data_IF_338735409230
#
_entry.id   IF_338735409230
#
_cell.length_a   1.000
_cell.length_b   1.000
_cell.length_c   1.000
_cell.angle_alpha   90.00
_cell.angle_beta   90.00
_cell.angle_gamma   90.00
#
_symmetry.space_group_name_H-M   'P 1'
#
loop_
_entity.id
_entity.type
_entity.pdbx_description
1 polymer ?
#
# COMPACT_ATOMS: atom_id res chain seq x y z
N UNK A 1 10.73 -7.07 10.37
CA UNK A 1 11.19 -7.06 12.13
C UNK A 1 10.61 -5.10 12.61
N UNK A 2 9.69 -5.36 13.02
CA UNK A 2 9.15 -4.06 13.41
C UNK A 2 10.20 -3.55 14.70
N UNK A 3 10.13 -2.04 14.32
CA UNK A 3 10.68 -1.33 15.18
C UNK A 3 10.37 -0.90 16.48
N UNK A 4 10.94 -0.96 17.51
CA UNK A 4 10.59 -0.65 19.03
C UNK A 4 9.95 0.29 18.81
N UNK A 5 9.06 1.47 18.45
CA UNK A 5 8.58 2.71 18.25
C UNK A 5 7.22 1.80 17.32
N UNK A 6 7.16 1.12 16.40
CA UNK A 6 5.91 0.73 15.77
C UNK A 6 5.37 -0.51 17.25
N UNK A 7 6.20 -1.28 17.59
CA UNK A 7 5.72 -1.91 19.08
C UNK A 7 5.03 -0.89 19.93
N UNK A 8 5.48 0.02 20.37
CA UNK A 8 4.92 1.37 21.29
C UNK A 8 3.62 1.29 20.46
N UNK A 9 3.73 1.94 19.23
CA UNK A 9 2.39 2.95 19.01
C UNK A 9 1.26 1.36 18.54
N UNK A 10 1.40 0.51 18.04
CA UNK A 10 0.60 -0.49 18.01
C UNK A 10 0.14 -1.26 19.52
N UNK A 11 0.78 -1.08 20.85
CA UNK A 11 0.43 -0.76 22.13
C UNK A 11 -0.33 -0.14 22.54
N UNK A 12 -0.03 1.03 21.92
CA UNK A 12 -1.12 2.06 22.08
C UNK A 12 -1.49 2.69 20.96
N UNK A 13 -2.93 2.70 19.95
CA UNK A 13 -3.29 3.10 19.17
C UNK A 13 -3.93 4.41 19.09
N UNK A 14 -4.09 5.16 20.25
CA UNK A 14 -4.38 6.60 21.03
C UNK A 14 -3.24 6.66 21.73
N UNK A 15 -2.23 6.84 20.73
CA UNK A 15 -0.75 7.68 21.35
C UNK A 15 -1.33 8.89 21.55
N UNK A 16 -0.69 10.08 21.97
CA UNK A 16 -0.46 11.02 22.07
C UNK A 16 0.17 11.91 20.65
N UNK A 17 0.31 13.29 20.70
CA UNK A 17 0.69 13.82 19.56
C UNK A 17 1.97 13.49 19.30
N UNK A 18 3.00 13.59 20.10
CA UNK A 18 4.30 13.51 20.43
C UNK A 18 5.01 12.00 20.31
N UNK A 19 4.04 10.58 20.96
CA UNK A 19 4.63 9.71 20.40
C UNK A 19 4.12 9.66 18.48
N UNK A 20 3.17 9.71 18.32
CA UNK A 20 2.53 9.36 16.71
C UNK A 20 3.44 10.71 15.93
N UNK A 21 4.04 11.37 16.13
CA UNK A 21 4.71 12.30 15.52
C UNK A 21 6.00 11.70 15.37
N UNK A 22 6.95 11.16 16.38
CA UNK A 22 8.02 10.46 16.58
C UNK A 22 8.09 9.19 15.44
N UNK A 23 6.55 8.67 15.62
CA UNK A 23 6.47 7.17 14.71
C UNK A 23 6.37 8.06 13.42
N UNK A 24 5.87 8.70 12.72
CA UNK A 24 5.37 9.21 11.57
C UNK A 24 7.02 9.79 10.98
N UNK A 25 7.80 10.44 11.59
CA UNK A 25 8.75 10.57 10.99
C UNK A 25 10.06 9.40 10.94
N UNK A 26 9.28 8.47 11.81
CA UNK A 26 10.62 6.90 11.73
C UNK A 26 9.72 6.73 10.19
N UNK A 27 8.51 6.66 9.90
CA UNK A 27 7.89 6.29 8.70
C UNK A 27 7.92 6.62 7.32
N UNK A 28 9.19 7.56 7.69
CA UNK A 28 9.93 8.07 6.41
C UNK A 28 8.73 8.43 5.27
N UNK A 29 9.81 8.43 4.01
CA UNK A 29 10.56 9.51 3.99
C UNK A 29 10.98 11.01 4.30
N UNK A 30 11.41 11.01 5.51
CA UNK A 30 11.73 12.16 6.13
C UNK A 30 11.91 13.30 5.73
N UNK A 31 11.21 14.25 4.91
CA UNK A 31 11.37 15.48 4.28
C UNK A 31 10.59 16.52 4.68
N UNK A 32 10.77 17.46 5.90
CA UNK A 32 10.19 18.54 6.31
C UNK A 32 10.12 19.60 5.21
N UNK A 33 11.06 19.82 4.41
CA UNK A 33 11.48 21.11 3.22
C UNK A 33 10.02 20.47 2.22
N UNK A 34 9.83 19.77 1.76
CA UNK A 34 8.79 19.45 0.93
C UNK A 34 6.89 20.05 1.91
N UNK A 35 6.77 19.34 2.98
CA UNK A 35 6.00 20.01 4.14
C UNK A 35 5.71 21.30 3.99
N UNK A 36 6.87 22.03 4.17
CA UNK A 36 7.01 23.58 4.02
C UNK A 36 6.81 23.85 2.89
N UNK A 37 7.33 23.37 1.54
CA UNK A 37 7.14 23.58 0.58
C UNK A 37 5.62 23.84 0.15
N UNK A 38 4.78 23.14 0.11
CA UNK A 38 3.38 22.66 0.21
C UNK A 38 2.84 23.44 1.23
N UNK A 39 3.01 23.71 2.35
CA UNK A 39 2.11 25.24 3.03
C UNK A 39 2.46 26.56 2.62
N UNK A 40 3.65 26.80 2.18
CA UNK A 40 3.85 27.96 1.53
C UNK A 40 3.35 28.36 0.02
N UNK A 41 3.49 27.38 -0.79
CA UNK A 41 3.62 27.24 -2.30
C UNK A 41 1.98 26.80 -2.66
N UNK A 42 0.99 26.50 -1.87
CA UNK A 42 -0.15 25.59 -2.02
C UNK A 42 -1.01 26.72 -2.97
N UNK A 43 -1.35 27.80 -2.93
CA UNK A 43 -2.43 28.64 -3.44
C UNK A 43 -1.27 28.82 -5.26
N UNK A 44 -0.43 28.10 -5.31
CA UNK A 44 -0.06 28.18 -7.29
C UNK A 44 -0.34 26.93 -7.45
N UNK A 45 -1.35 25.94 -6.93
CA UNK A 45 -1.74 24.79 -7.46
C UNK A 45 -3.24 24.83 -7.11
N UNK A 46 -4.15 24.33 -8.41
CA UNK A 46 -5.61 24.44 -8.38
C UNK A 46 -5.95 22.78 -7.38
N UNK A 47 -5.17 21.94 -7.63
CA UNK A 47 -5.60 21.52 -6.49
C UNK A 47 -4.16 20.43 -5.87
N UNK A 48 -3.89 19.81 -5.02
CA UNK A 48 -2.34 19.00 -4.46
C UNK A 48 -3.18 17.60 -4.57
N UNK A 49 -2.50 16.70 -4.84
CA UNK A 49 -3.13 15.27 -4.92
C UNK A 49 -1.64 14.30 -3.94
N UNK A 50 -2.50 14.06 -2.67
CA UNK A 50 -1.76 13.19 -1.80
C UNK A 50 -1.84 12.19 -1.75
N UNK A 51 -0.53 11.16 -1.73
CA UNK A 51 -1.10 9.34 -2.33
C UNK A 51 -0.19 8.92 -0.91
N UNK A 52 -0.86 8.07 -0.53
CA UNK A 52 -0.75 7.14 0.50
C UNK A 52 -0.95 7.70 1.59
N UNK A 53 -1.69 7.28 2.58
CA UNK A 53 -1.65 7.63 4.18
C UNK A 53 -0.49 7.02 5.09
N UNK A 54 0.30 6.44 5.03
CA UNK A 54 1.19 5.46 5.71
C UNK A 54 2.46 6.63 6.37
N UNK A 55 3.09 7.38 5.14
CA UNK A 55 4.03 8.17 5.24
C UNK A 55 4.11 9.37 5.81
N UNK A 56 5.06 10.18 6.55
CA UNK A 56 5.54 11.67 6.93
C UNK A 56 5.15 12.43 5.57
N UNK A 57 5.86 12.29 4.49
CA UNK A 57 4.96 13.43 3.67
C UNK A 57 3.66 13.28 3.06
N UNK A 58 2.99 12.26 3.40
CA UNK A 58 1.74 12.19 2.80
C UNK A 58 0.79 13.13 4.45
N UNK A 59 1.03 12.30 5.20
CA UNK A 59 0.47 12.85 6.82
C UNK A 59 0.79 14.19 7.35
N UNK A 60 1.86 14.61 6.93
CA UNK A 60 2.46 16.22 7.40
C UNK A 60 1.77 17.12 6.72
N UNK A 61 1.58 17.06 5.11
CA UNK A 61 1.63 17.63 4.30
C UNK A 61 -0.09 18.12 4.19
N UNK A 62 -0.55 16.73 3.85
CA UNK A 62 -2.16 17.27 3.86
C UNK A 62 -3.15 17.90 4.74
N UNK A 63 -2.21 17.55 6.21
CA UNK A 63 -3.15 18.63 7.09
C UNK A 63 -2.81 19.72 7.31
N UNK A 64 -1.92 20.76 6.40
CA UNK A 64 -2.19 21.74 6.00
C UNK A 64 -2.23 22.15 4.56
N UNK A 65 -2.91 21.22 3.68
CA UNK A 65 -3.28 22.11 2.42
C UNK A 65 -5.13 22.39 2.81
N UNK A 66 -5.36 23.70 2.38
CA UNK A 66 -6.83 24.56 2.56
C UNK A 66 -7.80 24.16 1.15
N UNK A 67 -8.53 23.31 1.35
CA UNK A 67 -9.60 23.17 0.53
C UNK A 67 -9.49 22.62 -0.71
N UNK A 68 -8.39 22.28 -1.04
CA UNK A 68 -8.08 21.50 -2.50
C UNK A 68 -7.06 19.87 -2.39
N UNK A 69 -7.36 19.37 -1.04
CA UNK A 69 -6.78 17.89 -1.13
C UNK A 69 -7.10 17.14 -1.61
N UNK A 70 -6.96 16.38 -2.50
CA UNK A 70 -7.43 15.12 -3.23
C UNK A 70 -6.44 13.95 -2.59
N UNK A 71 -7.12 13.17 -2.04
CA UNK A 71 -6.61 12.39 -0.75
C UNK A 71 -6.44 10.51 -2.12
N UNK A 72 -5.20 10.22 -2.60
CA UNK A 72 -5.81 8.77 -2.98
C UNK A 72 -4.46 7.51 -2.13
N UNK A 73 -5.50 7.26 -1.06
CA UNK A 73 -5.04 6.56 0.40
C UNK A 73 -4.49 5.45 0.25
N UNK A 74 -4.30 4.82 -0.82
CA UNK A 74 -3.84 3.65 -0.98
C UNK A 74 -4.29 2.52 0.45
N UNK A 75 -5.09 2.65 1.34
CA UNK A 75 -5.54 2.11 2.47
C UNK A 75 -5.72 0.49 2.42
N UNK A 76 -5.38 -0.57 3.01
CA UNK A 76 -5.99 -1.14 3.23
C UNK A 76 -6.61 -1.81 4.70
N UNK A 77 -6.83 -3.14 5.14
CA UNK A 77 -7.02 -3.76 6.27
C UNK A 77 -5.57 -3.74 7.03
N UNK A 78 -5.02 -2.95 7.84
CA UNK A 78 -3.89 -3.69 8.44
C UNK A 78 -3.77 -1.95 10.06
N UNK A 79 -3.10 -2.91 11.03
CA UNK A 79 -3.27 -2.21 12.10
C UNK A 79 -2.88 -0.82 12.10
N UNK A 80 -2.02 -0.13 11.26
CA UNK A 80 -2.00 1.18 11.57
C UNK A 80 -2.90 1.80 11.08
N UNK A 81 -3.91 1.65 10.55
CA UNK A 81 -4.64 2.76 9.82
C UNK A 81 -5.92 2.99 11.26
N UNK A 82 -5.41 2.25 12.05
CA UNK A 82 -6.76 2.53 13.07
C UNK A 82 -5.87 3.68 14.38
N UNK A 83 -4.73 4.05 14.01
CA UNK A 83 -4.26 5.06 15.19
C UNK A 83 -4.98 6.03 14.94
N UNK A 84 -4.85 6.75 16.31
CA UNK A 84 -6.20 8.12 16.28
C UNK A 84 -5.69 9.05 15.61
N UNK A 85 -4.26 9.32 15.38
CA UNK A 85 -3.70 10.31 14.67
C UNK A 85 -4.63 10.29 12.64
N UNK A 86 -4.73 9.81 12.76
CA UNK A 86 -5.23 9.07 10.88
C UNK A 86 -6.92 9.96 10.58
N UNK A 87 -7.58 10.03 12.55
CA UNK A 87 -8.71 10.94 12.25
C UNK A 87 -8.46 12.32 11.80
N UNK A 88 -7.21 12.94 11.87
CA UNK A 88 -6.86 14.47 11.61
C UNK A 88 -6.59 14.38 9.77
N UNK A 89 -5.98 13.08 9.29
CA UNK A 89 -5.64 12.87 8.33
C UNK A 89 -6.38 12.48 7.30
N UNK A 90 -7.81 11.90 7.34
CA UNK A 90 -8.33 11.61 6.76
C UNK A 90 -9.51 12.75 6.95
N UNK A 91 -9.45 13.53 7.94
CA UNK A 91 -10.56 14.51 8.10
C UNK A 91 -10.13 15.44 7.05
N UNK A 92 -9.08 15.90 6.80
CA UNK A 92 -8.47 17.05 5.94
C UNK A 92 -8.76 16.45 4.42
N UNK A 93 -8.67 15.68 3.50
CA UNK A 93 -8.95 15.42 2.42
C UNK A 93 -10.62 16.25 1.74
N UNK A 94 -10.22 17.01 0.83
CA UNK A 94 -11.44 17.72 0.37
C UNK A 94 -12.20 16.87 -1.03
N UNK A 95 -11.66 15.42 -1.26
CA UNK A 95 -12.20 14.91 -2.26
C UNK A 95 -11.29 13.69 -2.51
N UNK A 96 -11.77 12.24 -2.38
CA UNK A 96 -11.10 10.99 -2.47
C UNK A 96 -11.08 10.20 -3.87
N UNK A 97 -9.74 9.52 -3.84
CA UNK A 97 -9.66 8.56 -5.04
C UNK A 97 -9.33 7.47 -4.49
N UNK A 98 -10.26 6.48 -4.72
CA UNK A 98 -10.49 5.25 -4.44
C UNK A 98 -9.69 4.43 -5.43
N UNK A 99 -8.97 3.37 -5.02
CA UNK A 99 -8.37 2.37 -6.33
C UNK A 99 -9.16 0.96 -5.77
N UNK A 100 -10.11 0.69 -4.93
CA UNK A 100 -11.35 -0.21 -5.24
C UNK A 100 -12.12 0.05 -4.42
N UNK A 101 -13.81 -0.74 -4.52
CA UNK A 101 -15.01 -0.39 -3.63
C UNK A 101 -14.87 -0.86 -2.34
N UNK A 102 -13.70 -2.08 -2.03
CA UNK A 102 -13.35 -2.29 -0.33
C UNK A 102 -12.20 -1.69 -0.29
N UNK A 103 -11.42 -0.66 -0.67
CA UNK A 103 -10.53 0.36 -0.12
C UNK A 103 -11.24 1.47 0.29
N UNK A 104 -12.75 2.13 -0.63
CA UNK A 104 -14.07 3.11 -0.47
C UNK A 104 -14.25 2.45 1.35
N UNK A 105 -15.08 1.31 1.05
CA UNK A 105 -15.69 0.87 1.92
C UNK A 105 -14.91 0.48 3.77
N UNK A 106 -13.97 0.36 3.67
CA UNK A 106 -12.84 0.18 4.45
C UNK A 106 -12.73 1.85 5.27
N UNK A 107 -12.21 2.76 4.31
CA UNK A 107 -12.22 3.98 4.78
C UNK A 107 -13.47 4.74 5.35
N UNK A 108 -14.39 4.65 4.67
CA UNK A 108 -15.99 5.12 5.45
C UNK A 108 -16.39 4.51 6.55
N UNK A 109 -15.99 3.54 7.12
CA UNK A 109 -16.17 2.72 7.97
C UNK A 109 -15.64 2.76 9.32
N UNK A 110 -14.15 3.58 8.64
CA UNK A 110 -13.41 3.46 10.10
C UNK A 110 -13.95 5.09 10.07
N UNK A 111 -13.55 6.14 9.19
CA UNK A 111 -13.35 7.80 9.23
C UNK A 111 -14.37 8.30 9.31
N UNK A 112 -16.01 7.67 8.90
CA UNK A 112 -17.17 8.53 8.47
C UNK A 112 -17.45 9.20 7.94
N UNK A 113 -16.62 9.23 6.34
CA UNK A 113 -16.80 10.44 5.85
C UNK A 113 -17.52 10.48 4.40
N UNK A 114 -18.23 9.86 4.17
CA UNK A 114 -19.06 9.67 3.12
C UNK A 114 -19.69 10.91 2.49
N UNK A 115 -19.28 11.47 3.28
CA UNK A 115 -19.98 13.22 2.46
C UNK A 115 -19.09 13.87 1.90
N UNK A 116 -18.18 13.30 2.15
CA UNK A 116 -16.64 14.18 1.32
C UNK A 116 -16.66 13.39 -0.27
N UNK A 117 -16.64 14.43 -1.51
CA UNK A 117 -16.71 14.01 -2.27
C UNK A 117 -15.65 12.52 -2.94
N UNK A 118 -16.12 11.88 -3.70
CA UNK A 118 -15.08 10.66 -4.05
C UNK A 118 -15.80 9.94 -5.44
N UNK A 119 -14.33 9.06 -5.95
CA UNK A 119 -14.33 8.65 -7.28
C UNK A 119 -13.43 7.35 -7.21
N UNK A 120 -14.03 6.14 -7.71
CA UNK A 120 -13.35 4.35 -7.20
C UNK A 120 -12.53 4.61 -8.70
N UNK A 121 -11.47 4.76 -8.89
CA UNK A 121 -10.62 5.17 -10.23
C UNK A 121 -9.99 3.63 -10.63
N UNK A 122 -9.54 2.83 -9.93
CA UNK A 122 -8.53 1.87 -10.07
C UNK A 122 -6.90 1.85 -10.43
N UNK A 123 -5.81 1.44 -10.56
CA UNK A 123 -5.08 1.57 -11.56
C UNK A 123 -4.66 1.28 -12.42
N UNK A 124 -4.39 2.39 -13.86
CA UNK A 124 -3.99 2.25 -14.78
C UNK A 124 -2.49 1.12 -15.08
N UNK A 125 -2.91 0.10 -15.76
CA UNK A 125 -1.45 -0.93 -16.55
C UNK A 125 -1.94 -1.12 -18.17
N UNK A 126 -0.47 -0.41 -18.28
CA UNK A 126 -0.10 -0.60 -19.96
C UNK A 126 0.09 -2.04 -20.40
N UNK A 127 -0.82 -2.72 -21.06
CA UNK A 127 -0.89 -3.83 -21.50
C UNK A 127 -0.12 -3.83 -23.12
N UNK A 128 0.76 -4.82 -23.13
CA UNK A 128 1.66 -5.08 -24.20
C UNK A 128 1.03 -5.58 -25.11
N UNK A 129 0.86 -5.01 -26.92
CA UNK A 129 0.18 -5.21 -27.73
C UNK A 129 0.67 -6.54 -28.38
N UNK A 130 2.06 -7.08 -27.98
CA UNK A 130 2.70 -8.03 -28.35
C UNK A 130 2.77 -8.97 -27.04
N UNK A 131 2.63 -10.29 -27.38
CA UNK A 131 3.21 -11.14 -26.05
C UNK A 131 3.73 -12.41 -26.42
N UNK A 132 5.24 -12.96 -26.15
CA UNK A 132 5.52 -14.18 -26.39
C UNK A 132 6.15 -14.63 -25.53
N UNK A 133 5.03 -15.65 -24.96
CA UNK A 133 5.29 -16.64 -24.26
C UNK A 133 6.41 -17.79 -24.54
N UNK A 134 6.88 -18.19 -25.67
CA UNK A 134 7.89 -19.18 -26.27
C UNK A 134 9.20 -18.28 -25.93
N UNK A 135 9.36 -17.40 -26.12
CA UNK A 135 10.51 -16.89 -25.48
C UNK A 135 11.32 -17.27 -24.04
N UNK A 136 10.09 -17.22 -23.26
CA UNK A 136 10.60 -17.35 -21.51
C UNK A 136 10.55 -18.78 -21.77
N UNK A 137 9.95 -19.69 -22.61
CA UNK A 137 9.80 -21.42 -22.43
C UNK A 137 11.08 -21.54 -22.94
N UNK A 138 11.39 -21.13 -24.13
CA UNK A 138 12.64 -21.14 -24.36
C UNK A 138 14.13 -20.77 -23.18
N UNK A 139 13.75 -19.45 -23.11
CA UNK A 139 15.06 -19.25 -22.07
C UNK A 139 15.33 -19.65 -20.74
N UNK A 140 14.22 -20.23 -20.26
CA UNK A 140 14.59 -21.33 -18.86
C UNK A 140 13.84 -22.62 -18.95
N UNK A 141 14.25 -23.06 -20.20
CA UNK A 141 13.84 -24.52 -20.84
C UNK A 141 12.45 -25.10 -20.10
N UNK A 142 11.58 -24.31 -20.02
CA UNK A 142 9.92 -24.41 -19.49
C UNK A 142 8.88 -24.93 -20.25
N UNK A 143 8.13 -26.25 -20.22
CA UNK A 143 6.98 -25.88 -21.53
C UNK A 143 5.85 -26.27 -20.43
N UNK A 144 5.60 -26.80 -18.81
CA UNK A 144 4.39 -26.45 -18.33
C UNK A 144 4.79 -25.91 -17.09
N UNK A 145 4.23 -24.83 -16.46
CA UNK A 145 4.32 -24.30 -15.30
C UNK A 145 3.44 -23.10 -15.08
N UNK A 146 3.22 -23.06 -13.81
CA UNK A 146 2.69 -21.59 -13.03
C UNK A 146 3.84 -20.70 -12.65
N UNK A 147 3.23 -19.35 -12.53
CA UNK A 147 4.29 -18.34 -12.09
C UNK A 147 3.52 -17.83 -10.95
N UNK A 148 4.68 -17.34 -10.16
CA UNK A 148 4.05 -16.03 -8.81
C UNK A 148 5.19 -15.04 -9.13
N UNK A 149 4.76 -13.92 -8.91
CA UNK A 149 5.74 -12.46 -9.17
C UNK A 149 5.09 -11.58 -8.51
N UNK A 150 6.10 -11.19 -7.48
CA UNK A 150 6.38 -10.51 -6.71
C UNK A 150 7.33 -10.79 -5.58
N UNK A 151 7.17 -10.12 -4.18
CA UNK A 151 7.79 -10.38 -2.95
C UNK A 151 8.32 -11.94 -2.61
N UNK A 152 8.89 -12.49 -2.37
CA UNK A 152 8.71 -14.01 -1.40
C UNK A 152 8.57 -13.68 -0.57
N UNK A 153 7.42 -14.10 0.22
CA UNK A 153 7.54 -13.58 1.77
C UNK A 153 6.72 -13.67 2.13
N UNK A 154 6.81 -14.11 4.05
CA UNK A 154 5.06 -14.53 4.26
C UNK A 154 4.10 -13.75 4.37
N UNK A 155 4.17 -12.23 4.15
CA UNK A 155 3.30 -11.23 4.27
C UNK A 155 2.30 -11.10 2.49
N UNK A 156 3.19 -12.17 1.66
CA UNK A 156 2.54 -12.37 0.25
C UNK A 156 1.70 -14.18 0.37
N UNK A 157 1.86 -14.53 1.78
CA UNK A 157 1.48 -15.86 1.85
C UNK A 157 1.92 -17.28 0.55
N UNK A 158 3.50 -16.62 0.65
CA UNK A 158 4.06 -17.82 -0.28
C UNK A 158 4.90 -19.10 0.60
N UNK A 159 4.63 -18.95 1.83
CA UNK A 159 5.14 -20.32 2.28
C UNK A 159 3.25 -21.13 2.29
N UNK A 160 2.31 -20.93 2.02
CA UNK A 160 0.89 -21.48 1.88
C UNK A 160 0.86 -21.50 0.50
N UNK A 161 1.36 -20.93 -0.65
CA UNK A 161 1.15 -21.33 -2.30
C UNK A 161 2.26 -22.47 -2.09
N UNK A 162 3.28 -22.53 -1.00
CA UNK A 162 4.68 -23.55 -1.80
C UNK A 162 3.39 -25.08 -1.36
N UNK A 163 2.95 -24.57 0.40
CA UNK A 163 2.64 -26.23 0.59
C UNK A 163 1.24 -26.89 -0.03
N UNK A 164 0.66 -25.60 -0.80
CA UNK A 164 -0.75 -26.21 -1.89
C UNK A 164 0.23 -26.62 -3.41
N UNK A 165 1.22 -26.49 -3.57
CA UNK A 165 1.73 -26.73 -4.49
C UNK A 165 2.55 -27.96 -4.38
N UNK A 166 3.05 -28.31 -3.43
CA UNK A 166 3.67 -29.33 -3.03
C UNK A 166 2.58 -30.57 -3.02
N UNK A 167 0.91 -30.45 -2.03
CA UNK A 167 0.24 -30.78 -1.83
C UNK A 167 -0.13 -31.68 -3.40
N UNK A 168 -0.63 -30.61 -4.50
CA UNK A 168 -1.08 -30.85 -5.79
C UNK A 168 -0.29 -31.81 -6.45
N UNK A 169 1.42 -31.79 -6.15
CA UNK A 169 2.30 -32.33 -6.84
C UNK A 169 2.09 -33.67 -6.11
N UNK A 170 1.43 -33.78 -5.07
CA UNK A 170 1.63 -35.58 -4.55
C UNK A 170 0.41 -36.12 -5.13
N UNK A 171 -0.65 -35.18 -5.69
CA UNK A 171 -2.09 -35.74 -6.32
C UNK A 171 -1.92 -36.00 -7.56
N UNK A 172 -0.99 -35.26 -8.13
CA UNK A 172 -0.84 -34.94 -9.51
C UNK A 172 0.37 -35.38 -10.17
N UNK A 173 1.02 -36.64 -10.89
CA UNK A 173 2.27 -36.79 -11.27
C UNK A 173 2.35 -36.52 -12.39
N UNK A 174 2.13 -35.23 -12.56
CA UNK A 174 2.91 -33.99 -14.21
C UNK A 174 4.21 -33.52 -14.03
N UNK A 175 4.78 -32.94 -15.15
CA UNK A 175 5.91 -32.10 -15.27
C UNK A 175 5.43 -30.54 -14.96
N UNK A 176 4.07 -30.38 -14.12
CA UNK A 176 4.07 -28.61 -13.96
C UNK A 176 5.00 -28.20 -12.89
N UNK A 177 5.30 -27.10 -13.25
CA UNK A 177 6.68 -26.54 -12.60
C UNK A 177 6.06 -24.64 -11.46
N UNK A 178 6.79 -25.12 -10.54
CA UNK A 178 6.42 -23.29 -10.29
C UNK A 178 7.81 -22.54 -10.66
N UNK A 179 7.21 -21.76 -10.69
CA UNK A 179 8.46 -20.14 -10.89
C UNK A 179 7.80 -19.45 -10.37
N UNK A 180 9.08 -19.09 -9.42
CA UNK A 180 8.72 -17.89 -8.62
C UNK A 180 10.15 -16.69 -9.11
N UNK A 181 9.40 -15.83 -9.74
CA UNK A 181 9.94 -14.26 -9.91
C UNK A 181 9.62 -13.20 -8.40
N UNK A 182 10.80 -12.76 -7.87
CA UNK A 182 11.29 -11.63 -7.40
C UNK A 182 12.06 -11.64 -6.49
N UNK A 183 12.45 -10.73 -5.36
CA UNK A 183 13.28 -10.95 -4.01
C UNK A 183 12.49 -11.83 -2.93
N UNK A 184 13.38 -13.35 -2.14
CA UNK A 184 13.01 -13.78 -1.74
C UNK A 184 13.94 -13.31 -0.36
N UNK A 185 12.56 -13.17 0.45
CA UNK A 185 13.04 -12.45 2.02
C UNK A 185 12.78 -13.55 3.32
N UNK A 186 12.62 -14.77 3.00
CA UNK A 186 11.90 -15.92 3.65
C UNK A 186 12.79 -17.32 2.81
N UNK A 187 12.54 -18.34 3.75
CA UNK A 187 13.62 -19.35 3.44
C UNK A 187 12.20 -20.07 2.39
N UNK A 188 12.53 -20.85 1.12
CA UNK A 188 12.50 -21.55 0.22
C UNK A 188 12.16 -23.06 -0.01
#
# INVERSE_FOLDING_TARGET
VFSALDSEMLSNPNAGEELSDRWIEHMGPYCPELVEYVDEHQDEYEAIIVVTYLYYTAVKSIVRIKNKAIFIPTAHQEPFIHFDMYKKVFGAADAFVFLTDEEKDLVHSIFHNEDVPYEVCGVGVDVPTTVDADRFKKKYNLDNYVIYVGRIDEGKDCPRLFNYFMEYKKRNKNNLKLVLMGKAVCEI
#
